data_IF_995998775364
#
_entry.id   IF_995998775364
#
_cell.length_a   1.000
_cell.length_b   1.000
_cell.length_c   1.000
_cell.angle_alpha   90.00
_cell.angle_beta   90.00
_cell.angle_gamma   90.00
#
_symmetry.space_group_name_H-M   'P 1'
#
loop_
_entity.id
_entity.type
_entity.pdbx_description
1 polymer ?
#
# COMPACT_ATOMS: atom_id res chain seq x y z
N UNK A 1 4.37 -13.55 -2.25
CA UNK A 1 5.12 -12.54 -3.68
C UNK A 1 4.61 -11.54 -3.97
N UNK A 2 3.38 -11.04 -4.18
CA UNK A 2 2.91 -9.44 -4.70
C UNK A 2 3.74 -8.59 -3.49
N UNK A 3 3.24 -8.66 -2.22
CA UNK A 3 3.81 -8.15 -1.16
C UNK A 3 5.39 -7.86 -1.44
N UNK A 4 6.17 -9.01 -1.96
CA UNK A 4 7.60 -8.75 -2.53
C UNK A 4 7.78 -7.97 -3.38
N UNK A 5 6.75 -8.07 -4.91
CA UNK A 5 7.27 -6.93 -5.47
C UNK A 5 6.48 -5.61 -5.14
N UNK A 6 5.94 -5.36 -3.74
CA UNK A 6 5.01 -4.32 -3.54
C UNK A 6 6.25 -3.52 -2.79
N UNK A 7 7.05 -4.31 -1.94
CA UNK A 7 8.19 -3.66 -1.31
C UNK A 7 9.56 -2.81 -2.23
N UNK A 8 9.35 -4.26 -3.34
CA UNK A 8 10.64 -3.28 -4.76
C UNK A 8 9.51 -1.94 -5.56
N UNK A 9 8.25 -1.73 -5.70
CA UNK A 9 7.84 -0.25 -6.08
C UNK A 9 7.94 0.43 -5.20
N UNK A 10 7.84 0.68 -3.85
CA UNK A 10 8.04 1.25 -3.41
C UNK A 10 9.10 2.01 -2.73
N UNK A 11 10.11 1.06 -2.77
CA UNK A 11 11.73 1.51 -2.96
C UNK A 11 11.93 2.15 -4.13
N UNK A 12 11.89 1.74 -5.13
CA UNK A 12 11.90 2.77 -6.58
C UNK A 12 11.36 4.15 -6.32
N UNK A 13 9.57 3.96 -6.16
CA UNK A 13 9.29 5.22 -6.33
C UNK A 13 10.17 5.99 -5.56
N UNK A 14 10.16 5.85 -3.78
CA UNK A 14 11.03 6.67 -2.82
C UNK A 14 12.41 7.12 -2.93
N UNK A 15 13.21 6.27 -3.90
CA UNK A 15 14.22 6.55 -4.30
C UNK A 15 14.12 7.90 -5.26
N UNK A 16 12.78 7.69 -6.47
CA UNK A 16 12.47 8.85 -7.29
C UNK A 16 11.93 9.79 -6.76
N UNK A 17 11.09 9.91 -5.77
CA UNK A 17 10.40 10.96 -4.81
C UNK A 17 11.30 11.48 -4.34
N UNK A 18 12.80 11.23 -3.86
CA UNK A 18 14.07 11.50 -3.03
C UNK A 18 14.65 12.91 -3.87
N UNK A 19 14.95 11.80 -5.21
CA UNK A 19 15.34 12.53 -6.27
C UNK A 19 14.79 13.95 -6.71
N UNK A 20 13.70 14.27 -6.72
CA UNK A 20 12.89 15.25 -7.11
C UNK A 20 12.09 15.93 -5.74
N UNK A 21 12.05 15.60 -4.47
CA UNK A 21 12.38 16.56 -3.67
C UNK A 21 13.72 17.59 -3.32
N UNK A 22 15.05 16.66 -3.64
CA UNK A 22 16.20 17.28 -3.71
C UNK A 22 16.15 18.63 -4.63
N UNK A 23 16.14 17.94 -6.30
CA UNK A 23 15.88 18.46 -7.06
C UNK A 23 14.75 19.76 -7.04
N UNK A 24 13.74 19.87 -6.43
CA UNK A 24 12.91 20.95 -5.82
C UNK A 24 13.26 21.61 -4.87
N UNK A 25 14.25 21.54 -3.78
CA UNK A 25 15.03 22.23 -2.85
C UNK A 25 16.19 23.35 -3.47
N UNK A 26 16.93 22.47 -4.58
CA UNK A 26 17.72 23.07 -5.33
C UNK A 26 17.60 24.30 -5.85
N UNK A 27 16.32 24.39 -6.77
CA UNK A 27 15.35 25.36 -6.99
C UNK A 27 14.96 25.90 -6.12
N UNK A 28 14.32 25.58 -5.07
CA UNK A 28 13.66 26.81 -4.47
C UNK A 28 14.94 28.11 -3.91
N UNK A 29 15.77 27.27 -3.17
CA UNK A 29 17.01 27.82 -2.82
C UNK A 29 17.38 28.97 -4.11
N UNK A 30 17.71 28.19 -5.42
CA UNK A 30 18.20 28.97 -6.27
C UNK A 30 17.41 30.25 -7.07
N UNK A 31 16.15 30.19 -6.73
CA UNK A 31 15.29 31.02 -7.23
C UNK A 31 14.92 31.95 -6.77
N UNK A 32 15.14 33.43 -7.16
CA UNK A 32 14.77 34.88 -6.45
C UNK A 32 13.55 35.47 -6.69
N UNK A 33 12.65 35.73 -5.84
CA UNK A 33 11.67 36.99 -6.18
C UNK A 33 11.44 37.59 -7.43
N UNK A 34 10.42 37.22 -8.21
CA UNK A 34 10.42 37.52 -9.79
C UNK A 34 10.67 37.36 -11.34
N UNK A 35 11.55 35.68 -10.59
CA UNK A 35 11.95 34.78 -12.07
C UNK A 35 10.94 34.49 -12.29
N UNK A 36 11.40 34.36 -13.45
CA UNK A 36 10.04 33.73 -15.00
C UNK A 36 9.34 32.24 -14.27
N UNK A 37 10.50 31.20 -13.97
CA UNK A 37 10.85 30.09 -13.02
C UNK A 37 10.06 29.79 -11.87
N UNK A 38 9.87 31.08 -11.05
CA UNK A 38 8.90 30.95 -9.93
C UNK A 38 7.94 30.49 -10.04
N UNK A 39 6.68 30.47 -10.71
CA UNK A 39 5.77 30.09 -11.22
C UNK A 39 5.66 28.54 -11.45
N UNK A 40 6.57 27.94 -11.86
CA UNK A 40 6.46 26.42 -12.40
C UNK A 40 7.40 25.65 -11.69
N UNK A 41 8.45 26.83 -10.47
CA UNK A 41 8.53 25.72 -9.55
C UNK A 41 7.87 25.71 -8.20
N UNK A 42 7.02 26.63 -7.66
CA UNK A 42 5.71 26.98 -7.16
C UNK A 42 4.74 25.56 -7.84
N UNK A 43 4.60 25.10 -9.04
CA UNK A 43 3.45 24.55 -9.57
C UNK A 43 4.29 22.90 -9.09
N UNK A 44 5.44 22.99 -9.07
CA UNK A 44 6.42 21.66 -9.22
C UNK A 44 5.93 20.86 -7.96
N UNK A 45 6.14 22.43 -6.85
CA UNK A 45 5.79 22.18 -5.53
C UNK A 45 4.85 21.49 -4.74
N UNK A 46 3.54 22.39 -5.18
CA UNK A 46 2.08 21.56 -4.92
C UNK A 46 2.22 20.22 -5.31
N UNK A 47 2.49 19.93 -6.75
CA UNK A 47 2.50 18.13 -7.41
C UNK A 47 3.26 17.44 -6.31
N UNK A 48 4.73 17.92 -5.97
CA UNK A 48 5.27 17.00 -5.31
C UNK A 48 4.76 16.78 -3.98
N UNK A 49 4.10 17.80 -2.79
CA UNK A 49 3.34 17.77 -1.78
C UNK A 49 2.25 17.12 -1.94
N UNK A 50 1.13 17.22 -2.88
CA UNK A 50 -0.01 16.45 -3.11
C UNK A 50 -0.01 14.83 -3.88
N UNK A 51 0.98 14.54 -4.22
CA UNK A 51 1.56 13.14 -4.42
C UNK A 51 1.81 12.67 -3.67
N UNK A 52 3.05 13.54 -2.72
CA UNK A 52 3.67 12.67 -1.66
C UNK A 52 2.76 12.60 -0.21
N UNK A 53 1.53 13.07 -0.05
CA UNK A 53 0.66 13.46 0.70
C UNK A 53 0.12 11.73 0.61
N UNK A 54 -0.31 11.30 -0.93
CA UNK A 54 -1.14 10.34 -1.64
C UNK A 54 -0.17 9.27 -1.00
N UNK A 55 1.52 8.75 -1.64
CA UNK A 55 2.18 8.12 -1.59
C UNK A 55 2.05 7.59 -0.05
N UNK A 56 2.31 8.15 0.78
CA UNK A 56 2.39 7.96 2.06
C UNK A 56 1.17 7.68 3.24
N UNK A 57 0.14 8.38 2.37
CA UNK A 57 -1.31 7.50 2.78
C UNK A 57 -0.93 5.95 2.81
N UNK A 58 -0.88 5.71 1.33
CA UNK A 58 -1.11 4.53 0.47
C UNK A 58 -0.05 3.41 0.95
N UNK A 59 1.11 3.96 0.88
CA UNK A 59 2.59 3.09 0.96
C UNK A 59 2.83 2.65 2.24
N UNK A 60 2.22 3.55 3.29
CA UNK A 60 1.78 3.36 4.68
C UNK A 60 0.61 2.30 5.23
N UNK A 61 -0.76 2.57 4.96
CA UNK A 61 -1.57 1.27 4.95
C UNK A 61 -0.95 -0.02 4.06
N UNK A 62 -0.15 0.10 2.96
CA UNK A 62 0.22 -1.40 2.58
C UNK A 62 1.03 -1.63 3.04
N UNK A 63 2.11 -1.22 3.66
CA UNK A 63 3.21 -2.00 4.79
C UNK A 63 2.55 -2.16 6.25
N UNK A 64 1.75 -1.54 6.47
CA UNK A 64 1.02 -2.20 7.83
C UNK A 64 0.10 -3.55 7.33
N UNK A 65 -0.25 -3.47 6.55
CA UNK A 65 -1.14 -4.59 6.17
C UNK A 65 -0.50 -5.95 5.33
N UNK A 66 0.88 -5.60 4.59
CA UNK A 66 2.29 -6.43 4.22
C UNK A 66 2.65 -7.24 5.74
N UNK A 67 3.07 -5.87 6.91
CA UNK A 67 3.39 -7.08 8.30
C UNK A 67 2.62 -7.81 8.21
N UNK A 68 1.67 -7.57 8.76
CA UNK A 68 -0.37 -8.31 9.23
C UNK A 68 -0.31 -9.70 8.15
N UNK A 69 0.04 -9.44 6.85
CA UNK A 69 -0.03 -10.69 5.83
C UNK A 69 1.22 -11.23 6.00
N UNK A 70 2.81 -11.17 6.38
CA UNK A 70 3.70 -11.61 6.57
C UNK A 70 3.38 -12.64 7.93
N UNK A 71 3.16 -11.90 8.83
CA UNK A 71 2.46 -12.55 10.61
C UNK A 71 1.69 -14.19 10.01
N UNK A 72 0.95 -13.52 9.28
CA UNK A 72 -0.18 -14.86 9.58
C UNK A 72 0.26 -16.40 8.38
N UNK A 73 1.03 -15.50 7.34
CA UNK A 73 1.80 -16.70 6.12
C UNK A 73 2.86 -17.38 6.97
N UNK A 74 3.20 -16.78 8.42
CA UNK A 74 4.18 -18.03 9.68
C UNK A 74 2.87 -18.55 10.39
N UNK A 75 1.95 -19.01 9.66
CA UNK A 75 1.24 -19.65 10.46
C UNK A 75 1.15 -19.34 12.32
N UNK A 76 1.05 -20.58 13.09
CA UNK A 76 1.10 -20.77 14.95
C UNK A 76 2.63 -19.99 15.21
N UNK A 77 3.40 -20.01 14.73
CA UNK A 77 4.78 -19.48 14.61
C UNK A 77 4.96 -18.03 14.66
N UNK A 78 3.97 -17.23 13.70
CA UNK A 78 4.17 -16.02 13.59
C UNK A 78 3.25 -15.61 14.44
N UNK A 79 2.83 -15.80 15.64
CA UNK A 79 1.93 -15.40 16.82
C UNK A 79 3.42 -15.12 18.14
N UNK A 80 4.21 -15.86 17.57
CA UNK A 80 5.77 -15.82 18.73
C UNK A 80 5.78 -14.39 18.36
N UNK A 81 6.13 -13.32 19.83
CA UNK A 81 6.86 -12.61 19.68
C UNK A 81 8.18 -12.27 19.33
N UNK A 82 8.66 -13.93 19.85
CA UNK A 82 10.65 -13.86 19.05
C UNK A 82 10.46 -13.68 17.37
N UNK A 83 9.37 -13.55 16.68
CA UNK A 83 9.42 -13.16 15.28
C UNK A 83 9.36 -11.64 14.77
N UNK A 84 9.07 -11.08 15.82
CA UNK A 84 9.13 -9.31 15.67
C UNK A 84 8.18 -8.72 14.99
N UNK A 85 6.75 -10.04 14.27
CA UNK A 85 6.02 -9.51 13.66
C UNK A 85 4.72 -8.28 14.03
N UNK A 86 4.58 -9.04 15.18
CA UNK A 86 3.85 -8.48 16.39
C UNK A 86 4.13 -7.29 16.90
N UNK A 87 5.07 -7.29 17.14
CA UNK A 87 5.46 -6.13 17.75
C UNK A 87 5.94 -4.63 16.56
N UNK A 88 6.81 -5.36 15.49
CA UNK A 88 6.38 -4.15 13.87
C UNK A 88 5.41 -3.95 13.67
N UNK A 89 4.43 -4.55 13.52
CA UNK A 89 2.85 -4.26 13.48
C UNK A 89 2.36 -2.80 14.22
N UNK A 90 2.48 -2.90 15.97
CA UNK A 90 2.15 -2.01 16.94
C UNK A 90 3.44 -0.83 16.79
N UNK A 91 4.59 -0.95 16.59
CA UNK A 91 5.10 0.10 16.16
C UNK A 91 4.98 0.76 14.85
N UNK A 92 4.75 0.19 13.78
CA UNK A 92 4.66 0.93 12.68
C UNK A 92 3.28 1.30 12.42
N UNK A 93 2.19 1.16 12.84
CA UNK A 93 0.80 1.55 12.46
C UNK A 93 1.06 3.12 13.10
N UNK A 94 1.65 3.53 13.86
CA UNK A 94 1.62 4.91 14.11
C UNK A 94 1.79 6.09 12.66
N UNK A 95 2.78 4.79 11.86
CA UNK A 95 3.17 5.83 10.32
C UNK A 95 1.75 6.17 9.79
N UNK A 96 0.93 5.85 10.27
CA UNK A 96 -0.68 5.83 9.31
C UNK A 96 -1.29 6.94 9.99
N UNK A 97 -0.96 7.53 11.33
CA UNK A 97 -1.17 8.46 11.79
C UNK A 97 -0.55 9.57 11.89
N UNK A 98 0.21 9.51 12.24
CA UNK A 98 1.28 10.70 12.73
C UNK A 98 1.97 11.18 11.38
N UNK A 99 2.77 12.81 11.00
CA UNK A 99 3.26 13.19 10.07
C UNK A 99 1.63 13.38 9.06
N UNK A 100 0.91 13.78 9.67
CA UNK A 100 -1.12 13.74 8.71
C UNK A 100 -1.30 12.46 8.65
N UNK A 101 -2.29 12.48 9.28
CA UNK A 101 -3.90 11.46 9.39
C UNK A 101 -3.64 10.55 7.59
N UNK A 102 -3.78 9.67 7.45
CA UNK A 102 -3.85 8.67 6.35
C UNK A 102 -5.20 9.34 5.32
N UNK A 103 -6.20 9.67 5.78
CA UNK A 103 -7.51 9.87 5.41
C UNK A 103 -7.04 11.17 4.91
N UNK A 104 -7.23 12.07 5.96
CA UNK A 104 -6.83 13.55 5.58
C UNK A 104 -5.92 13.63 4.60
N UNK A 105 -4.58 13.16 4.39
CA UNK A 105 -3.55 13.36 3.20
C UNK A 105 -4.36 13.36 2.16
N UNK A 106 -4.68 12.31 2.27
CA UNK A 106 -5.77 11.41 0.60
C UNK A 106 -6.71 12.22 0.22
N UNK A 107 -7.66 13.06 1.10
CA UNK A 107 -8.55 13.84 0.73
C UNK A 107 -7.95 14.97 0.74
N UNK A 108 -6.93 16.13 0.81
CA UNK A 108 -6.10 16.66 0.39
C UNK A 108 -5.61 16.52 -1.04
N UNK A 109 -4.76 15.17 -1.30
CA UNK A 109 -4.48 14.89 -2.63
C UNK A 109 -5.21 14.87 -3.66
N UNK A 110 -6.14 14.50 -3.35
CA UNK A 110 -7.90 14.88 -4.30
C UNK A 110 -8.32 15.92 -4.62
N UNK A 111 -8.10 16.83 -3.36
CA UNK A 111 -8.42 18.39 -3.54
C UNK A 111 -7.81 18.69 -4.48
N UNK A 112 -6.33 18.32 -4.74
CA UNK A 112 -5.45 18.99 -5.73
C UNK A 112 -6.11 18.39 -6.81
N UNK A 113 -6.45 16.60 -7.34
CA UNK A 113 -6.44 16.39 -8.11
C UNK A 113 -7.58 17.10 -9.07
N UNK A 114 -8.48 17.54 -8.54
CA UNK A 114 -9.55 18.07 -8.53
C UNK A 114 -9.67 19.48 -9.13
N UNK A 115 -8.72 20.06 -8.53
CA UNK A 115 -8.55 21.40 -8.63
C UNK A 115 -7.57 21.80 -10.23
N UNK A 116 -6.50 20.65 -10.94
CA UNK A 116 -6.12 20.74 -11.51
C UNK A 116 -7.13 20.22 -12.59
N UNK A 117 -7.94 19.00 -12.63
CA UNK A 117 -8.89 19.23 -13.46
C UNK A 117 -9.90 19.95 -14.11
N UNK A 118 -9.86 21.31 -13.16
CA UNK A 118 -11.01 22.37 -13.13
C UNK A 118 -9.34 23.21 -14.02
N UNK A 119 -8.49 23.21 -13.68
CA UNK A 119 -7.83 24.32 -14.39
C UNK A 119 -7.42 23.65 -15.71
N UNK A 120 -7.26 22.64 -16.22
CA UNK A 120 -7.05 21.70 -17.35
C UNK A 120 -8.17 22.06 -18.25
N UNK A 121 -9.74 21.94 -18.00
CA UNK A 121 -10.67 22.16 -18.08
C UNK A 121 -10.64 23.83 -18.88
N UNK A 122 -10.63 24.12 -18.04
CA UNK A 122 -10.19 25.94 -18.25
C UNK A 122 -8.69 25.93 -19.37
N UNK A 123 -8.09 25.12 -20.21
CA UNK A 123 -7.10 24.84 -20.86
C UNK A 123 -5.96 25.64 -20.37
N UNK A 124 -5.37 25.25 -19.33
CA UNK A 124 -4.29 25.16 -18.38
C UNK A 124 -3.62 23.91 -18.69
N UNK A 125 -2.29 24.12 -19.21
CA UNK A 125 -1.55 22.69 -19.11
C UNK A 125 -1.19 22.68 -17.21
N UNK A 126 -1.64 21.33 -17.35
CA UNK A 126 -0.98 20.87 -16.18
C UNK A 126 0.59 19.62 -16.05
N UNK A 127 1.15 19.64 -14.53
CA UNK A 127 2.42 19.33 -14.80
C UNK A 127 2.61 17.72 -15.00
N UNK A 128 3.80 16.98 -15.04
CA UNK A 128 3.83 15.82 -15.50
C UNK A 128 3.87 15.13 -14.38
N UNK A 129 3.62 15.50 -13.18
CA UNK A 129 2.92 14.07 -11.66
C UNK A 129 0.75 14.04 -12.64
N UNK A 130 0.81 15.05 -13.00
CA UNK A 130 -0.96 15.22 -13.94
C UNK A 130 -1.14 14.86 -15.10
N UNK A 131 0.10 14.88 -15.62
CA UNK A 131 -0.18 14.84 -17.22
C UNK A 131 -1.29 13.91 -18.31
N UNK A 132 -2.07 13.63 -17.82
CA UNK A 132 -3.18 12.63 -18.29
C UNK A 132 -3.82 13.55 -18.57
N UNK A 133 -4.28 14.43 -17.13
CA UNK A 133 -5.44 15.47 -17.70
C UNK A 133 -5.18 16.39 -19.05
N UNK A 134 -3.75 16.64 -19.74
CA UNK A 134 -3.74 17.36 -20.67
C UNK A 134 -4.12 16.61 -21.85
N UNK A 135 -4.88 15.86 -21.87
CA UNK A 135 -5.30 14.59 -22.74
C UNK A 135 -6.50 13.85 -22.81
N UNK A 136 -7.10 14.32 -21.71
CA UNK A 136 -8.73 14.20 -21.68
C UNK A 136 -9.92 14.04 -22.83
N UNK A 137 -9.63 14.59 -23.67
CA UNK A 137 -10.85 14.49 -24.78
C UNK A 137 -10.09 13.14 -25.27
N UNK A 138 -8.96 12.51 -25.43
CA UNK A 138 -8.50 10.91 -25.82
C UNK A 138 -8.62 10.23 -24.80
N UNK A 139 -8.35 10.09 -23.64
CA UNK A 139 -8.32 9.64 -22.81
C UNK A 139 -9.38 8.53 -22.24
N UNK A 140 -10.80 9.73 -22.38
CA UNK A 140 -11.89 9.45 -21.36
C UNK A 140 -12.43 8.45 -22.17
N UNK A 141 -12.73 7.96 -23.22
CA UNK A 141 -13.05 6.96 -24.25
C UNK A 141 -12.26 5.73 -24.44
N UNK A 142 -10.53 5.81 -24.21
CA UNK A 142 -9.85 4.73 -24.35
C UNK A 142 -10.15 3.50 -24.22
N UNK A 143 -10.34 2.07 -24.99
CA UNK A 143 -10.45 1.15 -24.52
C UNK A 143 -8.98 0.74 -24.73
N UNK A 144 -8.47 -0.43 -23.88
CA UNK A 144 -7.07 -1.12 -24.61
C UNK A 144 -7.57 -1.64 -25.71
N UNK A 145 -5.52 -0.95 -26.53
CA UNK A 145 -5.98 -1.24 -27.73
C UNK A 145 -4.93 -2.59 -28.52
N UNK A 146 -4.62 -3.47 -27.31
CA UNK A 146 -3.62 -4.67 -27.80
C UNK A 146 -4.77 -5.64 -28.67
N UNK A 147 -3.83 -6.73 -29.89
CA UNK A 147 -4.67 -6.91 -30.91
C UNK A 147 -4.40 -8.02 -29.87
N UNK A 148 -3.91 -9.10 -29.44
CA UNK A 148 -3.62 -10.12 -28.44
C UNK A 148 -3.53 -9.92 -27.23
N UNK A 149 -3.53 -10.46 -26.37
CA UNK A 149 -3.62 -10.65 -24.60
C UNK A 149 -2.26 -10.13 -24.52
N UNK A 150 -1.23 -10.87 -25.25
CA UNK A 150 -0.02 -11.13 -25.07
C UNK A 150 0.52 -9.54 -25.26
N UNK A 151 -0.01 -8.76 -25.85
CA UNK A 151 0.34 -7.25 -25.54
C UNK A 151 -0.14 -6.81 -24.46
N UNK A 152 -0.87 -7.44 -23.83
CA UNK A 152 -0.87 -6.32 -22.80
C UNK A 152 0.18 -6.62 -21.94
N UNK A 153 1.03 -7.20 -22.05
CA UNK A 153 2.30 -7.26 -21.20
C UNK A 153 3.11 -6.62 -21.47
N UNK A 154 3.15 -5.23 -21.85
CA UNK A 154 4.16 -3.73 -21.80
C UNK A 154 3.25 -2.75 -20.75
N UNK A 155 5.13 -2.29 -20.82
CA UNK A 155 5.03 -1.11 -19.87
C UNK A 155 3.77 -0.07 -20.44
N UNK A 156 4.20 0.47 -21.47
CA UNK A 156 3.06 0.96 -22.21
C UNK A 156 1.73 0.79 -22.41
N UNK A 157 1.32 -0.18 -22.43
CA UNK A 157 -0.31 -0.63 -22.02
C UNK A 157 -0.39 -0.79 -20.68
N UNK A 158 0.12 -1.07 -19.60
CA UNK A 158 -0.37 -0.97 -18.41
C UNK A 158 -0.38 0.50 -17.81
N UNK A 159 0.83 1.64 -18.37
CA UNK A 159 0.84 2.81 -18.03
C UNK A 159 -0.35 3.49 -18.50
N UNK A 160 -0.31 3.07 -20.05
CA UNK A 160 -2.11 3.99 -20.89
C UNK A 160 -3.14 3.30 -19.41
N UNK A 161 -3.39 2.23 -19.21
CA UNK A 161 -4.31 1.68 -18.16
C UNK A 161 -4.67 2.48 -17.21
N UNK A 162 -3.49 2.85 -16.54
CA UNK A 162 -3.63 3.41 -15.01
C UNK A 162 -4.11 4.91 -16.05
N UNK A 163 -3.02 5.55 -16.38
CA UNK A 163 -3.58 7.05 -17.25
C UNK A 163 -5.48 7.10 -17.50
N UNK A 164 -5.56 6.41 -18.31
CA UNK A 164 -6.90 6.16 -18.56
C UNK A 164 -8.08 5.93 -17.46
N UNK A 165 -7.60 5.06 -16.39
CA UNK A 165 -8.55 4.79 -15.30
C UNK A 165 -8.43 5.93 -13.82
N UNK A 166 -7.31 6.60 -13.83
CA UNK A 166 -7.02 7.66 -13.22
C UNK A 166 -7.58 8.92 -13.73
N UNK A 167 -7.77 9.53 -15.24
CA UNK A 167 -8.24 10.61 -15.35
C UNK A 167 -9.96 10.28 -15.37
N UNK A 168 -10.65 8.98 -15.65
CA UNK A 168 -11.67 8.93 -15.20
C UNK A 168 -12.31 9.05 -14.25
N UNK A 169 -11.71 8.60 -13.24
CA UNK A 169 -11.94 9.04 -11.62
C UNK A 169 -11.29 10.00 -11.56
N UNK A 170 -10.61 11.29 -11.42
CA UNK A 170 -10.38 12.20 -11.34
C UNK A 170 -12.00 13.11 -12.03
N UNK A 171 -12.10 12.78 -12.89
CA UNK A 171 -13.03 13.59 -14.00
C UNK A 171 -14.37 13.21 -12.64
N UNK A 172 -14.46 12.14 -12.51
CA UNK A 172 -15.75 11.69 -11.58
C UNK A 172 -16.01 12.84 -10.06
N UNK A 173 -14.45 12.29 -9.37
CA UNK A 173 -14.34 13.74 -8.57
C UNK A 173 -14.55 15.07 -9.00
N UNK A 174 -13.95 15.40 -9.60
CA UNK A 174 -14.25 16.86 -10.27
C UNK A 174 -15.78 17.27 -10.55
N UNK A 175 -16.60 15.94 -11.36
CA UNK A 175 -18.04 16.53 -11.87
C UNK A 175 -19.13 16.63 -10.18
N UNK A 176 -18.43 15.77 -9.54
CA UNK A 176 -19.22 15.15 -8.28
C UNK A 176 -19.16 16.96 -7.62
N UNK A 177 -18.06 17.42 -7.45
CA UNK A 177 -17.46 19.06 -7.28
C UNK A 177 -18.56 20.18 -7.86
N UNK A 178 -18.77 19.76 -8.95
CA UNK A 178 -19.19 21.02 -10.15
C UNK A 178 -21.11 20.85 -9.87
N UNK A 179 -21.57 19.23 -9.60
CA UNK A 179 -22.75 19.41 -9.12
C UNK A 179 -23.00 19.73 -7.85
N UNK A 180 -22.27 19.86 -6.60
CA UNK A 180 -22.30 20.24 -5.20
C UNK A 180 -22.65 21.90 -5.18
N UNK A 181 -21.37 22.28 -6.06
CA UNK A 181 -21.38 24.09 -6.25
C UNK A 181 -22.60 24.54 -6.99
N UNK A 182 -23.05 24.06 -8.46
CA UNK A 182 -24.54 24.22 -8.75
C UNK A 182 -25.43 24.03 -7.77
N UNK A 183 -25.28 22.87 -6.79
CA UNK A 183 -26.28 22.99 -5.75
C UNK A 183 -26.37 24.00 -4.89
N UNK A 184 -25.64 24.86 -5.11
CA UNK A 184 -25.64 25.77 -4.22
C UNK A 184 -24.24 25.84 -2.88
N UNK A 185 -23.75 24.83 -2.64
CA UNK A 185 -23.10 24.56 -1.49
C UNK A 185 -21.70 25.42 -1.78
N UNK A 186 -21.03 26.06 -0.62
CA UNK A 186 -19.77 26.93 -0.54
C UNK A 186 -18.99 25.63 -0.97
N UNK A 187 -17.58 26.40 -1.48
CA UNK A 187 -16.44 25.17 -1.87
C UNK A 187 -15.88 23.99 -1.06
N UNK A 188 -15.76 24.23 -0.10
CA UNK A 188 -15.41 23.45 1.05
C UNK A 188 -16.57 22.41 1.68
N UNK A 189 -17.97 23.01 1.41
CA UNK A 189 -19.01 22.01 1.64
C UNK A 189 -19.03 20.99 0.64
N UNK A 190 -18.29 21.47 -0.50
CA UNK A 190 -18.84 21.02 -1.73
C UNK A 190 -17.32 19.71 -1.88
N UNK A 191 -16.46 20.19 -1.68
CA UNK A 191 -15.41 18.94 -0.76
C UNK A 191 -15.50 17.68 -0.21
N UNK A 192 -16.35 18.03 0.93
CA UNK A 192 -16.62 17.44 2.06
C UNK A 192 -18.01 16.49 1.23
N UNK A 193 -18.90 16.71 0.59
CA UNK A 193 -19.81 15.97 -0.49
C UNK A 193 -18.82 15.04 -1.23
N UNK A 194 -18.10 15.45 -1.72
CA UNK A 194 -17.11 14.55 -3.13
C UNK A 194 -16.46 13.58 -1.94
N UNK A 195 -15.87 13.34 -1.23
CA UNK A 195 -15.32 13.11 -0.38
C UNK A 195 -14.99 11.46 -0.74
N UNK A 196 -15.32 10.87 -0.97
CA UNK A 196 -15.47 9.53 -1.15
C UNK A 196 -14.88 8.88 -2.82
N UNK A 197 -15.23 10.36 -3.79
CA UNK A 197 -15.02 10.19 -5.03
C UNK A 197 -13.45 10.67 -5.41
N UNK A 198 -13.14 11.94 -4.11
CA UNK A 198 -11.56 12.37 -3.79
C UNK A 198 -10.53 11.29 -3.76
N UNK A 199 -11.54 10.44 -2.68
CA UNK A 199 -10.32 9.09 -1.91
C UNK A 199 -9.75 8.36 -2.90
N UNK A 200 -10.88 7.86 -3.83
CA UNK A 200 -10.73 6.78 -5.27
C UNK A 200 -9.70 7.49 -6.02
N UNK A 201 -10.21 9.26 -6.30
CA UNK A 201 -9.29 9.58 -7.36
C UNK A 201 -7.75 9.46 -6.75
N UNK A 202 -7.30 9.70 -5.64
CA UNK A 202 -6.19 9.98 -4.47
C UNK A 202 -5.36 8.30 -4.67
N UNK A 203 -6.24 7.73 -4.84
CA UNK A 203 -6.13 5.87 -4.47
C UNK A 203 -5.48 5.83 -6.07
N UNK A 204 -5.94 5.98 -7.24
CA UNK A 204 -5.48 5.53 -7.87
C UNK A 204 -4.63 6.38 -8.46
N UNK A 205 -4.61 7.55 -8.50
CA UNK A 205 -3.28 8.44 -9.12
C UNK A 205 -2.20 7.96 -8.28
N UNK A 206 -2.47 7.20 -7.02
CA UNK A 206 -1.18 6.95 -6.40
C UNK A 206 -0.54 6.10 -6.48
N UNK A 207 -1.26 5.02 -6.95
CA UNK A 207 -0.96 3.31 -7.66
C UNK A 207 -0.42 3.48 -8.76
N UNK A 208 -1.24 3.97 -9.53
CA UNK A 208 -0.42 4.53 -10.74
C UNK A 208 0.95 5.27 -11.34
N UNK A 209 1.12 6.23 -10.03
CA UNK A 209 2.43 6.88 -9.83
C UNK A 209 3.31 6.02 -9.66
N UNK A 210 2.91 4.91 -8.76
CA UNK A 210 4.20 3.95 -8.02
C UNK A 210 4.88 3.30 -9.11
N UNK A 211 3.73 2.16 -10.12
CA UNK A 211 3.68 1.73 -11.34
C UNK A 211 5.05 2.21 -12.15
N UNK A 212 4.25 3.64 -12.63
CA UNK A 212 5.05 4.61 -13.72
C UNK A 212 6.49 4.50 -13.08
N UNK A 213 6.54 5.04 -11.81
CA UNK A 213 8.50 5.06 -11.28
C UNK A 213 8.95 4.13 -11.45
N UNK A 214 8.16 2.72 -11.05
CA UNK A 214 9.09 1.10 -10.93
C UNK A 214 9.35 1.21 -11.96
N UNK A 215 8.36 1.34 -13.40
CA UNK A 215 8.79 0.87 -14.85
C UNK A 215 9.81 1.63 -15.35
N UNK A 216 9.58 2.96 -14.94
CA UNK A 216 10.91 3.97 -15.31
C UNK A 216 12.32 3.45 -14.55
N UNK A 217 12.31 2.92 -13.25
CA UNK A 217 13.51 2.42 -12.73
C UNK A 217 13.69 1.22 -13.60
N UNK A 218 13.33 0.06 -13.86
CA UNK A 218 13.58 -1.03 -14.39
C UNK A 218 13.73 -0.56 -16.21
N UNK A 219 13.15 0.28 -16.85
CA UNK A 219 13.69 0.82 -17.69
C UNK A 219 15.57 1.11 -17.77
N UNK A 220 15.55 2.07 -17.16
CA UNK A 220 16.67 2.23 -16.61
C UNK A 220 18.04 1.34 -15.69
N UNK A 221 17.53 0.08 -15.34
CA UNK A 221 18.18 -0.79 -14.48
C UNK A 221 19.71 -1.27 -15.77
N UNK A 222 20.81 -1.49 -14.84
CA UNK A 222 21.69 -2.37 -15.44
C UNK A 222 21.09 -3.69 -16.08
N UNK A 223 21.89 -4.02 -17.08
CA UNK A 223 21.29 -5.18 -18.44
C UNK A 223 20.97 -6.39 -17.98
N UNK A 224 21.65 -6.70 -17.21
CA UNK A 224 21.81 -8.17 -15.84
C UNK A 224 20.49 -8.19 -14.86
N UNK A 225 20.05 -7.07 -14.82
CA UNK A 225 19.22 -6.94 -13.37
C UNK A 225 17.85 -6.25 -14.32
N UNK A 226 17.53 -6.11 -15.53
CA UNK A 226 16.55 -5.75 -16.31
C UNK A 226 15.29 -6.76 -16.33
N UNK A 227 15.58 -7.86 -16.58
CA UNK A 227 15.27 -9.17 -17.01
C UNK A 227 14.36 -9.53 -15.32
N UNK A 228 15.20 -9.56 -14.68
CA UNK A 228 13.95 -9.88 -12.88
C UNK A 228 13.26 -8.88 -12.54
N UNK A 229 13.86 -7.62 -12.46
CA UNK A 229 13.08 -6.40 -12.36
C UNK A 229 11.75 -6.61 -12.77
N UNK A 230 12.04 -6.88 -14.72
CA UNK A 230 10.78 -6.43 -15.77
C UNK A 230 9.70 -7.43 -14.81
N UNK A 231 9.86 -8.53 -14.58
CA UNK A 231 9.17 -9.65 -13.70
C UNK A 231 8.09 -9.22 -12.40
N UNK A 232 9.07 -8.56 -12.18
CA UNK A 232 8.97 -8.05 -10.58
C UNK A 232 8.20 -6.91 -10.33
N UNK A 233 8.16 -6.20 -11.42
CA UNK A 233 7.32 -4.72 -11.88
C UNK A 233 6.00 -5.14 -12.62
N UNK A 234 6.23 -6.38 -13.76
CA UNK A 234 4.65 -6.74 -13.92
C UNK A 234 3.71 -7.27 -12.88
N UNK A 235 4.16 -8.03 -11.73
CA UNK A 235 3.67 -9.02 -11.05
C UNK A 235 2.68 -7.79 -9.96
N UNK A 236 3.88 -6.49 -9.58
CA UNK A 236 3.46 -5.62 -8.76
C UNK A 236 2.21 -4.62 -9.61
N UNK A 237 2.80 -4.50 -10.73
CA UNK A 237 1.78 -3.51 -11.84
C UNK A 237 0.00 -4.63 -11.93
N UNK A 238 -0.15 -6.05 -12.19
CA UNK A 238 -0.74 -6.69 -12.35
C UNK A 238 -2.04 -7.03 -11.57
N UNK A 239 -1.14 -7.60 -10.60
CA UNK A 239 -1.60 -7.53 -9.07
C UNK A 239 -2.58 -6.06 -9.05
N UNK A 240 -1.94 -5.08 -9.16
CA UNK A 240 -2.73 -4.03 -8.58
C UNK A 240 -4.05 -3.42 -9.42
N UNK A 241 -3.66 -4.17 -10.59
CA UNK A 241 -4.79 -3.76 -11.25
C UNK A 241 -6.17 -4.87 -11.02
N UNK A 242 -5.24 -5.75 -10.56
CA UNK A 242 -6.36 -7.06 -10.27
C UNK A 242 -7.18 -6.30 -9.09
N UNK A 243 -6.68 -5.72 -8.15
CA UNK A 243 -7.17 -5.37 -6.82
C UNK A 243 -7.81 -4.21 -7.07
N UNK A 244 -7.76 -3.37 -7.97
CA UNK A 244 -8.68 -2.28 -8.22
C UNK A 244 -9.35 -2.22 -9.89
N UNK A 245 -9.86 -4.01 -9.91
CA UNK A 245 -10.45 -4.25 -11.59
C UNK A 245 -11.62 -3.70 -11.88
N UNK A 246 -12.60 -3.25 -10.34
CA UNK A 246 -13.81 -2.55 -10.39
C UNK A 246 -13.59 -1.27 -11.29
N UNK A 247 -12.68 -0.73 -11.15
CA UNK A 247 -12.32 0.81 -11.94
C UNK A 247 -11.70 0.35 -13.60
N UNK A 248 -11.13 -0.36 -13.45
CA UNK A 248 -10.45 -0.86 -14.87
C UNK A 248 -11.29 -1.41 -15.80
N UNK A 249 -13.01 -2.36 -15.43
CA UNK A 249 -13.80 -2.75 -15.49
C UNK A 249 -15.08 -1.40 -15.90
N UNK A 250 -14.79 -0.57 -14.65
CA UNK A 250 -16.20 0.38 -15.15
C UNK A 250 -15.77 1.42 -16.41
N UNK A 251 -14.60 1.95 -16.06
CA UNK A 251 -14.17 3.02 -17.40
C UNK A 251 -13.97 2.07 -18.94
N UNK A 252 -14.35 0.81 -18.90
CA UNK A 252 -14.01 -0.14 -20.11
C UNK A 252 -12.87 -0.07 -20.76
N UNK A 253 -11.79 0.28 -19.96
CA UNK A 253 -10.38 0.08 -20.60
C UNK A 253 -10.13 -1.30 -20.65
N UNK A 254 -10.39 -2.45 -19.73
CA UNK A 254 -9.86 -3.65 -20.13
C UNK A 254 -11.39 -4.24 -20.15
N UNK A 255 -11.95 -5.16 -21.07
CA UNK A 255 -12.62 -5.98 -21.37
C UNK A 255 -12.84 -7.24 -20.22
N UNK A 256 -14.00 -7.92 -19.92
CA UNK A 256 -13.93 -8.88 -18.85
C UNK A 256 -12.85 -9.84 -19.51
N UNK A 257 -12.71 -10.44 -20.20
CA UNK A 257 -11.76 -11.44 -21.24
C UNK A 257 -10.32 -10.67 -20.80
N UNK A 258 -10.00 -9.47 -20.97
CA UNK A 258 -8.76 -9.33 -20.69
C UNK A 258 -8.46 -9.15 -19.08
N UNK A 259 -9.04 -8.80 -18.47
CA UNK A 259 -9.06 -8.93 -16.85
C UNK A 259 -8.83 -10.61 -16.55
N UNK A 260 -9.38 -10.85 -17.27
CA UNK A 260 -9.40 -12.71 -17.02
C UNK A 260 -7.87 -12.92 -17.27
N UNK A 261 -7.14 -12.89 -18.32
CA UNK A 261 -5.89 -12.64 -18.60
C UNK A 261 -4.93 -12.39 -17.42
N UNK A 262 -5.62 -10.83 -17.42
CA UNK A 262 -4.54 -10.28 -16.18
C UNK A 262 -4.32 -10.88 -14.97
N UNK A 263 -5.85 -11.87 -14.21
CA UNK A 263 -5.58 -12.63 -13.52
C UNK A 263 -5.13 -13.71 -13.57
N UNK A 264 -4.94 -14.38 -14.80
CA UNK A 264 -3.86 -15.53 -14.98
C UNK A 264 -2.62 -15.58 -15.10
N UNK A 265 -1.99 -13.94 -15.54
CA UNK A 265 -0.47 -13.66 -15.77
C UNK A 265 -0.24 -13.51 -14.16
N UNK A 266 -0.83 -12.48 -12.87
CA UNK A 266 -0.57 -12.78 -11.74
C UNK A 266 0.13 -14.05 -11.02
N UNK A 267 -0.73 -15.16 -11.33
CA UNK A 267 0.31 -16.15 -11.19
C UNK A 267 1.01 -16.93 -11.99
N UNK A 268 1.37 -16.58 -12.88
CA UNK A 268 2.14 -16.92 -14.14
C UNK A 268 3.78 -15.90 -13.08
N UNK A 269 3.13 -14.57 -13.18
CA UNK A 269 4.67 -13.81 -12.86
C UNK A 269 4.87 -14.35 -11.41
N UNK A 270 4.07 -14.50 -9.95
CA UNK A 270 4.47 -15.51 -9.02
C UNK A 270 4.71 -16.50 -9.34
N UNK A 271 4.65 -17.57 -10.16
CA UNK A 271 5.34 -18.39 -10.41
C UNK A 271 6.73 -18.27 -10.93
N UNK A 272 7.05 -17.48 -11.35
CA UNK A 272 8.26 -17.27 -12.06
C UNK A 272 9.43 -16.11 -11.17
N UNK A 273 8.58 -14.92 -10.02
CA UNK A 273 9.37 -14.49 -9.04
C UNK A 273 9.71 -15.19 -8.21
N UNK A 274 9.04 -16.38 -8.06
CA UNK A 274 9.42 -17.09 -6.85
C UNK A 274 10.17 -18.71 -7.28
N UNK A 275 10.82 -18.55 -8.49
CA UNK A 275 11.83 -19.14 -8.65
C UNK A 275 13.37 -18.51 -8.50
N UNK A 276 13.33 -16.86 -8.44
CA UNK A 276 13.90 -16.27 -8.16
C UNK A 276 14.19 -15.29 -6.56
N UNK A 277 13.69 -15.62 -5.53
CA UNK A 277 12.78 -15.49 -4.34
C UNK A 277 14.45 -14.84 -3.44
N UNK A 278 14.89 -16.09 -3.36
CA UNK A 278 15.58 -16.14 -2.24
C UNK A 278 17.21 -14.98 -2.46
N UNK A 279 17.13 -14.05 -4.09
CA UNK A 279 18.12 -13.40 -4.33
C UNK A 279 17.21 -12.29 -4.42
N UNK A 280 15.85 -12.31 -4.56
CA UNK A 280 15.27 -11.18 -4.62
C UNK A 280 15.44 -10.76 -3.08
N UNK A 281 14.74 -10.80 -2.04
CA UNK A 281 15.09 -10.98 -0.56
C UNK A 281 16.18 -10.91 0.32
N UNK A 282 17.34 -11.51 -0.10
CA UNK A 282 18.30 -11.46 0.12
C UNK A 282 19.28 -9.67 -0.31
N UNK A 283 19.11 -9.53 -1.36
CA UNK A 283 19.41 -8.19 -1.96
C UNK A 283 19.08 -6.88 -1.26
N UNK A 284 17.95 -6.81 -0.24
CA UNK A 284 17.98 -6.08 0.89
C UNK A 284 19.01 -5.98 1.87
N UNK A 285 19.98 -6.83 1.92
CA UNK A 285 21.22 -7.35 2.49
C UNK A 285 20.88 -6.71 3.95
N UNK A 286 19.79 -7.25 4.57
CA UNK A 286 19.45 -7.74 6.04
C UNK A 286 20.00 -8.58 6.69
N UNK A 287 21.42 -7.96 8.33
CA UNK A 287 21.59 -8.86 8.95
C UNK A 287 20.88 -9.67 9.75
N UNK A 288 20.90 -10.88 10.08
CA UNK A 288 20.01 -11.82 11.15
C UNK A 288 19.78 -11.26 12.43
N UNK A 289 20.89 -9.93 12.84
CA UNK A 289 20.94 -9.12 13.56
C UNK A 289 19.82 -8.28 13.94
N UNK A 290 19.61 -7.51 12.30
CA UNK A 290 18.56 -6.27 11.66
C UNK A 290 16.79 -7.25 11.90
N UNK A 291 17.31 -8.50 11.00
CA UNK A 291 15.91 -9.44 10.89
C UNK A 291 15.45 -9.37 12.41
N UNK A 292 15.92 -10.28 13.36
CA UNK A 292 16.19 -10.14 14.64
C UNK A 292 14.61 -11.06 15.08
N UNK A 293 14.62 -11.89 14.11
CA UNK A 293 13.56 -13.12 13.84
C UNK A 293 14.51 -14.09 14.30
N UNK A 294 14.07 -15.50 14.69
CA UNK A 294 14.81 -16.81 14.38
C UNK A 294 14.13 -17.45 13.13
N UNK A 295 12.92 -16.98 12.66
CA UNK A 295 12.29 -16.89 11.30
C UNK A 295 12.55 -16.80 10.00
N UNK A 296 13.54 -15.74 10.16
CA UNK A 296 14.58 -15.09 9.14
C UNK A 296 15.65 -15.43 8.88
N UNK A 297 16.32 -16.51 9.78
CA UNK A 297 17.63 -16.02 9.91
C UNK A 297 18.32 -17.15 8.44
N UNK A 298 18.86 -16.71 8.00
CA UNK A 298 20.44 -16.59 6.75
C UNK A 298 20.43 -17.90 6.03
N UNK A 299 20.71 -18.39 7.20
CA UNK A 299 20.95 -20.05 7.15
C UNK A 299 19.47 -20.97 6.66
N UNK A 300 18.54 -20.32 7.24
CA UNK A 300 17.15 -21.31 6.86
C UNK A 300 17.26 -21.94 8.29
N UNK A 301 18.56 -22.25 8.89
CA UNK A 301 18.02 -23.07 10.35
C UNK A 301 17.14 -22.93 11.27
N UNK A 302 15.77 -22.44 10.93
CA UNK A 302 14.60 -21.93 11.41
C UNK A 302 14.59 -22.57 12.76
N UNK A 303 14.35 -24.00 13.24
CA UNK A 303 13.83 -25.00 13.79
C UNK A 303 14.73 -24.69 15.31
N UNK A 304 16.01 -24.64 15.16
CA UNK A 304 17.04 -24.84 16.54
C UNK A 304 16.87 -23.73 16.57
N UNK A 305 17.57 -22.26 15.49
CA UNK A 305 17.76 -20.67 16.04
C UNK A 305 16.35 -20.73 16.69
N UNK A 306 15.12 -21.06 16.33
CA UNK A 306 13.71 -20.92 17.30
C UNK A 306 13.65 -21.13 18.66
N UNK A 307 14.19 -22.39 18.69
CA UNK A 307 14.08 -23.35 19.83
C UNK A 307 14.88 -22.84 21.02
N UNK A 308 16.45 -22.20 20.57
CA UNK A 308 17.37 -21.99 21.47
C UNK A 308 17.01 -20.60 21.84
N UNK A 309 16.31 -19.65 21.05
CA UNK A 309 15.79 -18.51 21.71
C UNK A 309 14.40 -18.79 22.43
N UNK A 310 13.92 -19.52 22.32
CA UNK A 310 13.01 -20.28 23.12
C UNK A 310 13.26 -20.51 24.70
N UNK A 311 14.39 -21.32 24.46
CA UNK A 311 14.50 -21.44 25.82
C UNK A 311 15.82 -20.41 26.63
N UNK A 312 16.47 -19.63 26.01
CA UNK A 312 17.72 -18.65 26.35
C UNK A 312 16.18 -17.90 26.76
N UNK A 313 15.31 -17.18 26.58
CA UNK A 313 14.55 -16.27 26.92
C UNK A 313 13.60 -16.57 28.43
N UNK A 314 13.65 -18.01 28.25
CA UNK A 314 12.53 -18.88 29.30
C UNK A 314 13.13 -19.95 29.37
N UNK A 315 13.93 -19.69 30.91
CA UNK A 315 14.98 -20.72 31.37
C UNK A 315 14.06 -21.71 32.21
N UNK A 316 14.10 -22.67 31.81
CA UNK A 316 13.35 -24.35 32.56
C UNK A 316 14.47 -24.39 33.72
N UNK A 317 13.39 -23.76 34.79
CA UNK A 317 14.07 -24.04 35.96
C UNK A 317 13.52 -23.55 37.84
N UNK A 318 13.49 -23.90 38.24
CA UNK A 318 12.63 -23.26 40.04
C UNK A 318 11.43 -23.49 40.14
N UNK A 319 10.70 -23.63 41.23
CA UNK A 319 9.40 -23.90 41.20
C UNK A 319 8.66 -22.74 40.30
N UNK A 320 7.30 -22.91 40.13
CA UNK A 320 6.67 -21.85 38.91
C UNK A 320 5.76 -20.89 39.98
N UNK A 321 6.25 -19.64 40.45
CA UNK A 321 5.75 -18.71 41.18
C UNK A 321 4.44 -18.96 41.68
N UNK A 322 3.17 -19.26 40.57
CA UNK A 322 1.73 -19.82 40.67
C UNK A 322 2.10 -21.21 41.34
N UNK A 323 2.95 -21.93 41.20
CA UNK A 323 2.86 -23.17 42.28
C UNK A 323 1.94 -23.39 43.47
N UNK A 324 2.12 -22.32 44.49
CA UNK A 324 1.44 -22.40 45.72
C UNK A 324 0.00 -22.33 45.68
N UNK A 325 -0.69 -21.09 44.87
CA UNK A 325 -2.20 -20.95 44.46
C UNK A 325 -2.53 -22.12 43.35
N UNK A 326 -1.66 -22.72 42.49
CA UNK A 326 -2.15 -24.04 41.80
C UNK A 326 -2.50 -25.49 42.82
N UNK A 327 -1.70 -25.13 43.79
CA UNK A 327 -1.97 -26.39 44.52
C UNK A 327 -2.97 -26.21 45.25
N UNK A 328 -3.20 -24.95 45.78
CA UNK A 328 -4.07 -24.53 46.93
C UNK A 328 -5.40 -24.53 46.11
N UNK A 329 -5.73 -24.54 44.71
CA UNK A 329 -6.63 -24.82 43.73
C UNK A 329 -7.14 -26.91 43.70
N UNK A 330 -6.17 -26.90 43.41
CA UNK A 330 -6.27 -28.55 43.12
C UNK A 330 -6.65 -29.09 44.48
N UNK A 331 -5.98 -28.93 45.65
CA UNK A 331 -6.43 -29.70 47.01
C UNK A 331 -7.68 -28.75 47.72
N UNK A 332 -8.50 -27.93 46.84
CA UNK A 332 -9.43 -27.25 47.84
C UNK A 332 -10.43 -28.27 48.00
N UNK A 333 -10.89 -28.18 49.54
CA UNK A 333 -11.68 -29.19 49.58
C UNK A 333 -13.16 -28.61 48.98
N UNK A 334 -14.14 -29.57 48.20
CA UNK A 334 -15.40 -29.09 47.83
C UNK A 334 -16.15 -29.36 49.14
N UNK A 335 -16.61 -27.86 49.68
CA UNK A 335 -17.67 -27.92 50.29
C UNK A 335 -19.02 -28.86 49.81
N UNK A 336 -19.50 -29.81 50.59
CA UNK A 336 -20.87 -30.88 50.04
C UNK A 336 -21.79 -29.31 50.70
N UNK A 337 -22.47 -29.34 49.31
CA UNK A 337 -23.67 -28.76 49.71
C UNK A 337 -24.55 -29.04 50.61
N UNK A 338 -25.25 -28.38 52.18
CA UNK A 338 -25.59 -28.97 53.39
C UNK A 338 -26.90 -29.29 52.71
N UNK A 339 -27.88 -30.38 52.52
CA UNK A 339 -29.01 -30.28 51.78
C UNK A 339 -29.88 -29.50 52.63
N UNK A 340 -30.18 -28.55 52.38
CA UNK A 340 -31.52 -27.79 52.23
C UNK A 340 -32.81 -28.90 53.32
N UNK A 341 -32.45 -28.53 54.74
CA UNK A 341 -33.24 -28.96 55.80
C UNK A 341 -35.03 -28.24 55.34
N UNK A 342 -35.87 -29.61 54.61
CA UNK A 342 -37.14 -29.21 54.39
C UNK A 342 -37.47 -29.10 55.93
N UNK A 343 -38.10 -27.49 55.61
CA UNK A 343 -38.92 -27.19 56.92
C UNK A 343 -40.38 -28.53 57.15
N UNK A 344 -39.96 -28.86 57.43
CA UNK A 344 -41.55 -30.32 57.46
C UNK A 344 -42.67 -29.15 58.74
N UNK A 345 -43.01 -28.45 58.44
CA UNK A 345 -44.29 -27.48 59.25
C UNK A 345 -45.16 -28.74 59.88
N UNK A 346 -44.97 -28.47 61.64
CA UNK A 346 -45.88 -29.57 61.98
C UNK A 346 -47.43 -29.83 61.98
N UNK A 347 -48.01 -30.88 61.90
CA UNK A 347 -48.97 -30.84 61.40
C UNK A 347 -50.05 -31.51 62.78
N UNK A 348 -50.70 -30.58 64.22
CA UNK A 348 -51.50 -31.58 64.86
C UNK A 348 -52.45 -30.48 65.12
#
# INVERSE_FOLDING_TARGET
MPILAQAYAFHFTGVETQKLYDNLMDKLESTQPGDASMQDTLDTLKETHATSAGLKAFCTWSTLNAIEACRQTLGGHGYSAYTGLATTYNDFAVHCTWEGDNTILTLQSGRYLVSCYREALAGKTQPEGVSYLNHLDTLLNLGCGAKTNEDILNFDVIQEAWGVVTANVVKKAGDDFEVSLKAGMSPEAAYEECSQARLAAAKIHSFGYIFRRFAQAVKSAPEGLRAILTKVCFLYGLYSIEQNAGFFLQYRYFTPSQMDFVRAQVNVFCREVRQEYIPLIDAFNYSDYMINSPLGVYDGNVYEKYFDQVKRQNPVGGEHPYLPLIQSLLRRDIEDDEPLEDDEEDEE
#
